data_IF_034292408511
#
_entry.id   IF_034292408511
#
_cell.length_a   1.000
_cell.length_b   1.000
_cell.length_c   1.000
_cell.angle_alpha   90.00
_cell.angle_beta   90.00
_cell.angle_gamma   90.00
#
_symmetry.space_group_name_H-M   'P 1'
#
loop_
_entity.id
_entity.type
_entity.pdbx_description
1 polymer ?
#
# COMPACT_ATOMS: atom_id res chain seq x y z
N UNK A 1 26.93 71.88 7.91
CA UNK A 1 26.30 70.76 8.35
C UNK A 1 25.71 69.88 7.14
N UNK A 2 26.62 68.97 7.04
CA UNK A 2 26.01 67.66 6.33
C UNK A 2 26.15 66.42 6.81
N UNK A 3 25.00 66.04 7.56
CA UNK A 3 24.88 64.53 8.48
C UNK A 3 25.27 63.32 7.25
N UNK A 4 26.00 62.79 7.03
CA UNK A 4 26.16 61.29 6.62
C UNK A 4 25.93 60.17 7.15
N UNK A 5 24.54 59.70 7.28
CA UNK A 5 24.18 58.81 7.72
C UNK A 5 24.54 57.13 7.10
N UNK A 6 25.37 56.32 8.27
CA UNK A 6 25.93 55.43 7.54
C UNK A 6 24.67 54.46 7.62
N UNK A 7 23.99 53.74 6.38
CA UNK A 7 23.33 51.92 6.31
C UNK A 7 24.15 51.36 7.34
N UNK A 8 24.06 50.81 8.16
CA UNK A 8 24.33 49.30 8.84
C UNK A 8 23.42 48.51 7.88
N UNK A 9 24.41 47.94 7.23
CA UNK A 9 23.91 46.28 6.04
C UNK A 9 23.65 45.78 7.73
N UNK A 10 22.64 45.01 7.87
CA UNK A 10 22.19 44.15 8.66
C UNK A 10 22.89 42.38 8.30
N UNK A 11 23.79 42.12 9.09
CA UNK A 11 23.65 40.18 8.67
C UNK A 11 22.61 39.36 9.06
N UNK A 12 21.74 39.45 7.96
CA UNK A 12 20.87 38.59 8.24
C UNK A 12 21.67 36.86 8.81
N UNK A 13 21.49 36.13 9.58
CA UNK A 13 21.92 34.88 9.84
C UNK A 13 21.23 34.18 8.93
N UNK A 14 21.62 33.50 8.14
CA UNK A 14 20.80 32.69 7.61
C UNK A 14 21.06 31.19 8.99
N UNK A 15 20.05 30.72 9.18
CA UNK A 15 19.76 29.80 10.30
C UNK A 15 19.74 28.68 9.35
N UNK A 16 20.64 28.54 9.19
CA UNK A 16 20.70 26.41 8.27
C UNK A 16 19.90 26.15 8.86
N UNK A 17 18.84 25.48 8.20
CA UNK A 17 17.79 24.41 8.80
C UNK A 17 19.53 22.85 9.15
N UNK A 18 18.79 22.75 10.38
CA UNK A 18 19.91 21.58 10.48
C UNK A 18 19.33 20.33 9.84
N UNK A 19 20.60 19.46 9.28
CA UNK A 19 20.12 18.26 8.80
C UNK A 19 19.31 17.57 9.62
N UNK A 20 17.83 16.79 9.16
CA UNK A 20 17.09 16.03 10.18
C UNK A 20 18.77 14.97 10.56
N UNK A 21 18.32 14.38 11.83
CA UNK A 21 18.83 13.40 12.26
C UNK A 21 18.72 11.84 11.77
N UNK A 22 19.45 11.37 10.73
CA UNK A 22 19.18 10.09 10.09
C UNK A 22 18.04 9.18 11.20
N UNK A 23 17.29 8.33 10.31
CA UNK A 23 16.86 7.60 10.90
C UNK A 23 17.33 6.09 11.70
N UNK A 24 16.85 6.16 12.85
CA UNK A 24 17.42 4.52 13.20
C UNK A 24 17.20 3.30 12.43
N UNK A 25 17.85 1.96 12.33
CA UNK A 25 17.93 0.99 11.59
C UNK A 25 18.01 -0.23 12.09
N UNK A 26 17.29 -1.15 11.95
CA UNK A 26 16.92 -2.44 12.33
C UNK A 26 16.86 -3.18 11.38
N UNK A 27 17.87 -4.51 11.68
CA UNK A 27 17.99 -5.26 10.08
C UNK A 27 17.16 -6.73 10.76
N UNK A 28 16.21 -7.13 10.36
CA UNK A 28 15.36 -8.41 11.00
C UNK A 28 16.27 -9.42 10.28
N UNK A 29 16.75 -10.57 11.27
CA UNK A 29 18.16 -11.83 10.83
C UNK A 29 16.95 -12.86 11.46
N UNK A 30 15.92 -12.98 11.87
CA UNK A 30 14.66 -14.07 12.36
C UNK A 30 13.38 -14.15 11.90
N UNK A 31 13.19 -15.19 11.23
CA UNK A 31 11.57 -15.37 10.99
C UNK A 31 10.67 -15.74 12.53
N UNK A 32 11.18 -15.87 13.66
CA UNK A 32 10.97 -16.70 14.83
C UNK A 32 10.19 -14.91 15.37
N UNK A 33 8.97 -15.38 16.59
CA UNK A 33 8.53 -14.46 17.41
C UNK A 33 9.57 -14.55 18.48
N UNK A 34 9.37 -13.56 19.30
CA UNK A 34 9.96 -12.79 20.44
C UNK A 34 10.09 -11.61 20.38
N UNK A 35 9.71 -11.12 21.53
CA UNK A 35 10.24 -9.50 22.16
C UNK A 35 11.59 -9.36 22.19
N UNK A 36 11.57 -7.65 22.29
CA UNK A 36 13.16 -7.34 22.54
C UNK A 36 13.31 -7.36 23.54
N UNK A 37 14.64 -8.05 24.25
CA UNK A 37 15.49 -8.46 25.66
C UNK A 37 15.37 -7.07 26.57
N UNK A 38 15.35 -5.83 25.82
CA UNK A 38 15.50 -4.84 26.40
C UNK A 38 14.98 -3.51 25.71
N UNK A 39 13.63 -3.52 25.39
CA UNK A 39 12.79 -2.69 24.67
C UNK A 39 13.37 -0.83 24.91
N UNK A 40 13.81 -0.45 23.99
CA UNK A 40 14.24 1.08 24.03
C UNK A 40 15.54 1.08 24.23
N UNK A 41 16.75 0.19 24.21
CA UNK A 41 18.34 0.30 24.18
C UNK A 41 18.69 0.26 23.10
N UNK A 42 18.38 0.23 21.73
CA UNK A 42 18.68 0.76 20.51
C UNK A 42 19.21 -0.48 20.10
N UNK A 43 19.42 -1.26 20.66
CA UNK A 43 19.58 -3.22 19.95
C UNK A 43 18.44 -3.48 19.97
N UNK A 44 18.37 -4.12 18.33
CA UNK A 44 17.60 -5.23 18.42
C UNK A 44 17.53 -6.51 18.46
N UNK A 45 17.70 -6.97 19.65
CA UNK A 45 18.07 -8.22 20.12
C UNK A 45 16.82 -8.95 21.38
N UNK A 46 16.42 -10.27 20.72
CA UNK A 46 15.71 -10.79 22.17
C UNK A 46 16.78 -11.65 22.92
N UNK A 47 16.03 -12.37 23.84
CA UNK A 47 17.01 -13.06 24.86
C UNK A 47 17.72 -13.67 24.25
N UNK A 48 17.73 -14.38 22.86
CA UNK A 48 18.42 -15.58 22.18
C UNK A 48 19.04 -15.10 21.29
N UNK A 49 19.53 -13.43 21.35
CA UNK A 49 20.89 -12.73 20.31
C UNK A 49 20.21 -12.54 18.89
N UNK A 50 19.18 -12.82 18.81
CA UNK A 50 18.61 -12.89 16.94
C UNK A 50 17.33 -11.47 17.41
N UNK A 51 17.43 -10.65 15.76
CA UNK A 51 16.55 -9.64 15.83
C UNK A 51 15.37 -10.14 15.13
N UNK A 52 14.10 -10.41 15.78
CA UNK A 52 12.94 -10.82 15.48
C UNK A 52 12.32 -9.18 14.90
N UNK A 53 11.05 -9.75 13.45
CA UNK A 53 10.27 -8.74 13.86
C UNK A 53 9.38 -7.64 15.31
N UNK A 54 9.23 -8.52 15.79
CA UNK A 54 8.92 -7.69 17.24
C UNK A 54 9.83 -7.00 17.83
N UNK A 55 10.97 -7.37 18.41
CA UNK A 55 12.17 -6.72 18.64
C UNK A 55 12.63 -5.31 17.70
N UNK A 56 12.48 -5.44 16.38
CA UNK A 56 12.74 -4.19 15.50
C UNK A 56 11.87 -3.34 15.66
N UNK A 57 10.73 -3.90 15.70
CA UNK A 57 9.18 -2.83 15.82
C UNK A 57 9.15 -2.14 17.28
N UNK A 58 9.54 -3.00 18.31
CA UNK A 58 9.78 -2.34 19.75
C UNK A 58 10.63 -1.25 20.27
N UNK A 59 11.91 -1.31 19.37
CA UNK A 59 13.01 -0.57 19.52
C UNK A 59 12.53 0.47 18.45
N UNK A 60 11.95 0.13 17.40
CA UNK A 60 11.51 1.18 16.24
C UNK A 60 10.63 2.54 16.85
N UNK A 61 9.75 2.03 17.69
CA UNK A 61 8.64 2.84 18.52
C UNK A 61 9.48 3.36 19.63
N UNK A 62 10.63 2.79 20.37
CA UNK A 62 10.79 3.60 21.33
C UNK A 62 11.85 4.74 20.01
N UNK A 63 12.72 4.63 19.31
CA UNK A 63 13.41 5.45 18.38
C UNK A 63 12.52 7.09 17.72
N UNK A 64 11.69 6.56 17.51
CA UNK A 64 10.55 7.42 17.02
C UNK A 64 10.38 7.71 15.38
N UNK A 65 11.64 7.70 15.18
CA UNK A 65 12.20 8.06 13.46
C UNK A 65 13.15 6.48 12.72
N UNK A 66 12.61 5.61 12.11
CA UNK A 66 12.98 4.18 12.49
C UNK A 66 12.41 3.73 10.67
N UNK A 67 13.64 2.69 9.84
CA UNK A 67 13.58 2.36 8.68
C UNK A 67 13.96 1.00 9.62
N UNK A 68 12.81 -0.47 8.95
CA UNK A 68 13.00 -1.35 9.37
C UNK A 68 13.10 -2.30 8.26
N UNK A 69 14.16 -3.63 8.17
CA UNK A 69 14.39 -4.01 7.19
C UNK A 69 14.34 -5.22 7.41
N UNK A 70 13.35 -5.85 6.45
CA UNK A 70 13.08 -7.60 6.21
C UNK A 70 13.59 -8.57 5.60
N UNK A 71 14.25 -9.15 5.44
CA UNK A 71 14.93 -10.65 4.62
C UNK A 71 13.66 -10.79 4.06
N UNK A 72 13.54 -10.77 2.24
CA UNK A 72 12.56 -10.99 1.79
C UNK A 72 12.63 -12.03 1.02
N UNK A 73 11.71 -12.91 0.65
CA UNK A 73 11.39 -14.67 -0.69
C UNK A 73 9.95 -14.59 -0.55
N UNK A 74 9.82 -15.84 -1.72
CA UNK A 74 8.86 -16.00 -1.76
C UNK A 74 8.10 -17.03 -0.45
N UNK A 75 9.05 -17.18 0.31
CA UNK A 75 8.67 -18.21 1.70
C UNK A 75 8.90 -17.22 2.91
N UNK A 76 9.29 -16.24 3.01
CA UNK A 76 9.50 -15.47 3.91
C UNK A 76 8.60 -15.15 4.99
N UNK A 77 7.87 -15.75 6.33
CA UNK A 77 7.11 -15.57 6.85
C UNK A 77 7.48 -15.10 8.02
N UNK A 78 7.03 -14.31 8.91
CA UNK A 78 7.60 -13.30 9.85
C UNK A 78 6.26 -14.11 11.49
N UNK A 79 6.54 -14.93 12.07
CA UNK A 79 5.49 -15.04 12.93
C UNK A 79 4.30 -13.68 13.42
N UNK A 80 3.18 -13.10 13.14
CA UNK A 80 2.81 -12.29 13.30
C UNK A 80 2.43 -11.89 14.84
N UNK A 81 2.02 -10.73 14.97
CA UNK A 81 1.49 -9.86 16.39
C UNK A 81 1.19 -8.72 16.46
N UNK A 82 0.04 -8.60 17.28
CA UNK A 82 -0.38 -6.99 17.87
C UNK A 82 0.65 -5.98 17.58
N UNK A 83 0.81 -5.16 16.50
CA UNK A 83 2.00 -3.34 16.57
C UNK A 83 1.36 -2.46 16.79
N UNK A 84 1.48 -1.78 17.82
CA UNK A 84 0.94 -0.54 17.91
C UNK A 84 2.30 0.27 17.48
N UNK A 85 2.06 1.31 16.35
CA UNK A 85 3.51 2.20 16.00
C UNK A 85 3.03 3.01 16.32
N UNK A 86 4.09 3.94 17.40
CA UNK A 86 3.93 5.07 18.09
C UNK A 86 4.87 5.97 17.17
N UNK A 87 5.56 6.06 16.35
CA UNK A 87 6.31 6.83 15.57
C UNK A 87 6.42 6.89 14.32
N UNK A 88 6.82 7.51 13.47
CA UNK A 88 7.07 7.32 11.91
C UNK A 88 8.01 6.02 11.43
N UNK A 89 7.66 5.53 10.87
CA UNK A 89 8.03 3.56 11.00
C UNK A 89 8.43 3.51 9.37
N UNK A 90 9.10 3.09 8.56
CA UNK A 90 9.31 2.51 7.11
C UNK A 90 9.54 1.52 7.79
N UNK A 91 8.91 0.07 6.89
CA UNK A 91 9.19 -1.19 6.59
C UNK A 91 9.59 -1.58 5.44
N UNK A 92 10.25 -2.24 5.10
CA UNK A 92 10.64 -2.80 3.52
C UNK A 92 11.21 -3.72 3.66
N UNK A 93 11.06 -4.09 2.31
CA UNK A 93 11.53 -5.66 2.14
C UNK A 93 12.56 -5.46 1.48
N UNK A 94 13.58 -6.15 1.56
CA UNK A 94 14.89 -6.44 0.71
C UNK A 94 14.59 -7.21 -0.57
N UNK A 95 14.86 -6.59 -1.75
CA UNK A 95 14.47 -7.00 -2.74
C UNK A 95 15.95 -8.30 -3.49
N UNK A 96 15.64 -9.78 -3.01
CA UNK A 96 16.60 -10.77 -3.76
C UNK A 96 16.33 -10.67 -5.00
N UNK A 97 15.66 -10.49 -5.51
CA UNK A 97 15.09 -10.40 -7.00
C UNK A 97 14.15 -11.78 -7.64
N UNK A 98 12.86 -11.73 -7.21
CA UNK A 98 11.60 -12.59 -7.53
C UNK A 98 10.28 -11.49 -7.26
N UNK A 99 10.54 -9.90 -6.83
CA UNK A 99 9.63 -9.38 -6.34
C UNK A 99 9.02 -9.79 -5.21
N UNK A 100 10.24 -9.83 -4.17
CA UNK A 100 10.22 -10.46 -2.42
C UNK A 100 9.19 -9.33 -1.71
N UNK A 101 8.52 -10.18 -1.30
CA UNK A 101 7.58 -10.19 -0.21
C UNK A 101 7.70 -10.35 1.29
N UNK A 102 7.84 -9.85 1.67
CA UNK A 102 7.51 -10.41 3.39
C UNK A 102 5.85 -10.32 3.94
N UNK A 103 5.37 -11.69 4.10
CA UNK A 103 4.34 -12.32 4.59
C UNK A 103 4.53 -11.67 6.50
N UNK A 104 3.40 -11.76 6.90
CA UNK A 104 3.09 -11.41 8.42
C UNK A 104 1.72 -12.00 8.66
N UNK A 105 2.73 -13.45 9.07
CA UNK A 105 1.47 -14.29 9.28
C UNK A 105 0.20 -14.08 10.67
N UNK A 106 -0.80 -13.72 10.40
CA UNK A 106 -1.56 -13.09 11.63
C UNK A 106 -1.15 -12.19 12.52
N UNK A 107 -0.85 -11.59 11.82
CA UNK A 107 -0.44 -9.83 12.64
C UNK A 107 -1.29 -8.85 12.24
N UNK A 108 -1.25 -8.22 13.18
CA UNK A 108 -2.06 -6.64 13.25
C UNK A 108 -1.87 -5.59 13.28
N UNK A 109 -1.79 -3.93 12.53
CA UNK A 109 -1.10 -2.86 12.56
C UNK A 109 -1.90 -1.84 13.39
N UNK A 110 -1.70 -1.29 14.37
CA UNK A 110 -2.46 -0.10 15.09
C UNK A 110 -1.12 1.19 14.37
N UNK A 111 -2.29 2.12 13.93
CA UNK A 111 -1.25 3.47 12.99
C UNK A 111 -2.17 4.78 14.26
N UNK A 112 -1.76 4.93 15.49
CA UNK A 112 -2.65 6.06 16.41
C UNK A 112 -1.99 7.47 15.60
N UNK A 113 -3.09 8.40 16.06
CA UNK A 113 -3.10 9.80 15.77
C UNK A 113 -1.45 10.51 16.02
N UNK A 114 -0.76 10.67 14.79
CA UNK A 114 0.55 11.32 15.33
C UNK A 114 1.54 10.73 14.68
N UNK A 115 1.16 9.63 14.37
CA UNK A 115 2.20 8.19 13.98
C UNK A 115 2.09 8.01 12.81
N UNK A 116 2.96 7.50 11.92
CA UNK A 116 3.02 7.45 10.39
C UNK A 116 3.58 5.77 10.47
N UNK A 117 2.76 4.75 9.42
CA UNK A 117 3.39 3.34 8.77
C UNK A 117 3.45 3.30 7.17
N UNK A 118 4.46 3.46 6.87
CA UNK A 118 5.18 3.19 5.93
C UNK A 118 5.37 1.62 5.01
N UNK A 119 5.08 1.10 4.06
CA UNK A 119 5.30 -0.68 3.72
C UNK A 119 5.48 -0.52 2.56
N UNK A 120 6.54 -1.73 2.06
CA UNK A 120 7.02 -1.56 0.92
C UNK A 120 7.07 -3.22 0.53
N UNK A 121 6.15 -3.65 -0.15
CA UNK A 121 6.37 -4.82 -0.54
C UNK A 121 6.18 -6.25 0.68
N UNK A 122 5.12 -6.11 1.42
CA UNK A 122 4.60 -6.47 2.69
C UNK A 122 3.15 -7.55 2.33
N UNK A 123 3.01 -8.37 2.97
CA UNK A 123 2.09 -8.92 2.86
C UNK A 123 1.25 -9.22 4.56
N UNK A 124 0.19 -8.28 4.73
CA UNK A 124 -0.30 -8.40 6.25
C UNK A 124 -1.61 -9.46 6.02
N UNK A 125 -1.34 -10.57 6.77
CA UNK A 125 -2.58 -11.73 6.84
C UNK A 125 -3.33 -11.08 7.86
N UNK A 126 -3.73 -10.17 8.51
CA UNK A 126 -4.52 -9.50 9.30
C UNK A 126 -4.66 -7.89 8.71
N UNK A 127 -5.28 -7.15 10.01
CA UNK A 127 -5.50 -5.96 10.02
C UNK A 127 -5.01 -5.08 10.12
N UNK A 128 -5.12 -3.81 9.02
CA UNK A 128 -4.58 -2.01 9.45
C UNK A 128 -5.68 -1.95 10.49
N UNK A 129 -5.30 -1.10 11.15
CA UNK A 129 -6.37 0.29 11.83
C UNK A 129 -5.51 1.45 11.48
N UNK A 130 -5.66 2.95 11.13
CA UNK A 130 -5.45 3.43 10.93
C UNK A 130 -5.84 5.08 11.57
N UNK A 131 -5.62 5.79 12.46
CA UNK A 131 -5.79 7.18 12.74
C UNK A 131 -4.82 8.25 12.40
N UNK A 132 -3.56 7.55 12.35
CA UNK A 132 -2.29 8.17 12.01
C UNK A 132 -2.39 8.39 10.33
N UNK A 133 -0.89 7.99 9.78
CA UNK A 133 -0.81 8.03 8.60
C UNK A 133 -0.24 6.60 7.90
N UNK A 134 -1.24 6.12 6.85
CA UNK A 134 -0.09 4.36 5.89
C UNK A 134 0.12 4.99 5.15
N UNK A 135 0.94 4.80 4.54
CA UNK A 135 1.43 5.03 2.88
C UNK A 135 2.02 3.56 2.51
N UNK A 136 1.11 2.68 1.95
CA UNK A 136 1.34 1.76 1.15
C UNK A 136 1.80 1.67 -0.21
N UNK A 137 2.70 0.40 -0.32
CA UNK A 137 3.36 0.79 -1.74
C UNK A 137 3.44 -0.98 -2.19
N UNK A 138 2.84 -2.21 -2.84
CA UNK A 138 3.21 -3.86 -3.17
C UNK A 138 2.72 -3.84 -1.79
N UNK A 139 1.51 -3.64 -1.34
CA UNK A 139 0.66 -4.30 -0.02
C UNK A 139 -0.19 -5.36 -0.35
N UNK A 140 -0.13 -6.59 0.30
CA UNK A 140 -1.20 -7.99 0.38
C UNK A 140 -1.74 -7.11 2.05
N UNK A 141 -2.96 -7.41 1.90
CA UNK A 141 -3.65 -7.30 3.37
C UNK A 141 -5.30 -7.96 3.34
N UNK A 142 -5.57 -8.08 4.06
CA UNK A 142 -6.88 -8.83 4.36
C UNK A 142 -7.87 -7.44 4.76
N UNK A 143 -7.72 -6.62 5.61
CA UNK A 143 -8.35 -5.84 6.11
C UNK A 143 -7.36 -4.37 6.21
N UNK A 144 -8.20 -3.50 6.03
CA UNK A 144 -7.99 -1.89 6.29
C UNK A 144 -9.19 -0.71 6.95
N UNK A 145 -9.07 -0.46 8.13
CA UNK A 145 -9.42 0.26 8.35
C UNK A 145 -8.90 1.84 9.22
N UNK A 146 -9.55 2.94 8.29
CA UNK A 146 -9.33 4.16 8.16
C UNK A 146 -10.18 5.01 9.41
N UNK A 147 -9.46 5.51 10.18
CA UNK A 147 -10.65 6.48 11.40
C UNK A 147 -10.55 7.63 10.65
N UNK A 148 -11.50 8.49 11.28
CA UNK A 148 -12.05 9.25 10.90
C UNK A 148 -10.62 10.89 10.99
N UNK A 149 -9.57 10.54 11.85
CA UNK A 149 -8.36 11.28 11.51
C UNK A 149 -7.44 10.40 10.61
N UNK A 150 -7.80 9.35 9.73
CA UNK A 150 -6.46 7.89 9.24
C UNK A 150 -6.47 9.17 8.01
N UNK A 151 -4.91 8.62 7.54
CA UNK A 151 -5.31 9.00 6.09
C UNK A 151 -4.25 7.84 5.31
N UNK A 152 -4.61 7.43 4.55
CA UNK A 152 -4.21 6.36 3.55
C UNK A 152 -3.72 6.48 2.33
N UNK A 153 -2.56 6.46 2.21
CA UNK A 153 -2.36 6.48 0.09
C UNK A 153 -1.61 4.95 -0.05
N UNK A 154 -2.58 4.32 -0.90
CA UNK A 154 -2.52 2.72 -1.24
C UNK A 154 -2.12 2.58 -2.50
N UNK A 155 -0.84 1.97 -3.35
CA UNK A 155 -0.13 1.91 -4.75
C UNK A 155 -0.01 0.16 -4.75
N UNK A 156 -0.47 -0.03 -6.09
CA UNK A 156 -0.11 -1.28 -6.53
C UNK A 156 -0.39 -2.61 -5.46
N UNK A 157 -1.44 -2.78 -4.69
CA UNK A 157 -1.82 -3.21 -3.63
C UNK A 157 -3.06 -4.28 -4.16
N UNK A 158 -2.75 -5.65 -3.35
CA UNK A 158 -3.94 -6.41 -3.35
C UNK A 158 -4.77 -6.69 -1.84
N UNK A 159 -5.68 -6.46 -2.14
CA UNK A 159 -6.70 -5.94 -0.71
C UNK A 159 -7.49 -7.70 -1.03
N UNK A 160 -7.29 -8.58 -0.22
CA UNK A 160 -8.38 -10.10 -0.20
C UNK A 160 -8.54 -10.03 1.03
N UNK A 161 -9.83 -9.83 1.35
CA UNK A 161 -10.49 -10.01 3.15
C UNK A 161 -11.04 -11.43 3.20
N UNK A 162 -10.10 -12.43 3.88
CA UNK A 162 -10.81 -13.60 4.74
C UNK A 162 -11.69 -12.93 5.71
N UNK A 163 -11.91 -12.04 5.89
CA UNK A 163 -12.83 -11.15 6.72
C UNK A 163 -13.32 -10.17 6.30
N UNK A 164 -14.46 -9.55 5.57
CA UNK A 164 -15.42 -8.70 5.06
C UNK A 164 -15.32 -6.94 5.87
N UNK A 165 -15.60 -6.06 5.72
CA UNK A 165 -15.06 -5.59 4.16
C UNK A 165 -13.35 -5.59 4.11
N UNK A 166 -12.73 -5.50 3.03
CA UNK A 166 -11.19 -5.61 2.67
C UNK A 166 -10.91 -4.11 2.98
N UNK A 167 -11.91 -2.78 2.89
CA UNK A 167 -11.28 -1.93 3.25
C UNK A 167 -12.50 -0.83 3.76
N UNK A 168 -12.23 -0.45 5.15
CA UNK A 168 -12.81 0.82 5.43
C UNK A 168 -12.45 2.18 5.89
N UNK A 169 -13.28 3.30 5.46
CA UNK A 169 -12.41 4.97 5.57
C UNK A 169 -13.82 5.64 5.86
N UNK A 170 -13.60 6.43 7.08
CA UNK A 170 -14.14 7.26 7.84
C UNK A 170 -13.01 8.50 7.39
N UNK A 171 -12.36 8.49 6.75
CA UNK A 171 -10.83 9.59 6.96
C UNK A 171 -11.01 9.70 5.30
N UNK A 172 -9.52 10.16 5.47
CA UNK A 172 -9.16 10.23 3.61
C UNK A 172 -8.36 9.02 2.93
N UNK A 173 -8.59 8.64 2.08
CA UNK A 173 -8.54 7.43 1.50
C UNK A 173 -7.77 7.22 -0.64
N UNK A 174 -6.52 7.51 -0.42
CA UNK A 174 -6.46 7.49 -2.07
C UNK A 174 -5.73 5.75 -2.28
N UNK A 175 -6.47 4.92 -3.40
CA UNK A 175 -6.07 3.86 -3.62
C UNK A 175 -5.96 4.34 -5.89
N UNK A 176 -5.04 3.54 -6.13
CA UNK A 176 -4.30 4.20 -7.47
C UNK A 176 -3.61 2.24 -7.55
N UNK A 177 -3.44 1.90 -8.58
CA UNK A 177 -3.36 0.92 -9.06
C UNK A 177 -3.50 -0.48 -8.53
N UNK A 178 -4.51 -0.21 -7.29
CA UNK A 178 -4.52 -1.87 -6.68
C UNK A 178 -5.89 -2.89 -7.42
N UNK A 179 -6.02 -3.98 -6.56
CA UNK A 179 -7.31 -4.92 -6.45
C UNK A 179 -7.53 -4.49 -5.35
N UNK A 180 -9.07 -4.59 -4.96
CA UNK A 180 -9.92 -4.79 -3.95
C UNK A 180 -10.86 -6.23 -4.37
N UNK A 181 -10.68 -7.11 -3.66
CA UNK A 181 -11.74 -8.44 -3.65
C UNK A 181 -12.52 -8.42 -3.05
N UNK A 182 -14.27 -9.63 -2.92
CA UNK A 182 -14.69 -9.71 -2.14
C UNK A 182 -15.46 -10.97 -2.45
N UNK A 183 -15.47 -11.71 -1.57
CA UNK A 183 -15.92 -13.11 -1.57
C UNK A 183 -17.38 -13.28 -1.16
N UNK A 184 -18.01 -12.73 -0.09
CA UNK A 184 -19.25 -13.31 0.52
C UNK A 184 -19.96 -12.17 1.12
N UNK A 185 -21.07 -11.23 0.15
CA UNK A 185 -22.21 -10.34 0.89
C UNK A 185 -21.52 -9.16 1.25
N UNK A 186 -20.38 -8.55 1.79
CA UNK A 186 -20.52 -7.23 2.01
C UNK A 186 -19.51 -6.48 0.98
N UNK A 187 -19.41 -5.30 1.58
CA UNK A 187 -18.77 -4.35 0.52
C UNK A 187 -17.11 -4.73 0.24
N UNK A 188 -16.81 -4.56 -0.51
CA UNK A 188 -14.79 -4.72 -0.34
C UNK A 188 -14.37 -3.21 -0.09
N UNK A 189 -15.68 -2.40 -1.12
CA UNK A 189 -14.36 -0.75 -0.87
C UNK A 189 -15.87 0.13 0.22
N UNK A 190 -15.76 0.16 1.35
CA UNK A 190 -17.00 1.07 2.12
C UNK A 190 -16.25 2.17 2.61
N UNK A 191 -16.96 3.47 2.13
CA UNK A 191 -16.78 5.13 2.51
C UNK A 191 -17.93 5.03 3.79
N UNK A 192 -17.44 5.82 4.52
CA UNK A 192 -18.33 6.03 5.79
C UNK A 192 -18.11 7.37 6.13
N UNK A 193 -19.60 7.70 7.02
CA UNK A 193 -19.22 8.98 7.41
C UNK A 193 -19.47 10.19 6.68
N UNK A 194 -18.22 10.95 6.96
CA UNK A 194 -17.50 12.08 6.40
C UNK A 194 -16.45 11.54 5.40
N UNK A 195 -16.10 10.61 5.36
CA UNK A 195 -15.34 9.74 5.20
C UNK A 195 -14.60 10.38 3.24
N UNK A 196 -13.48 10.24 2.96
CA UNK A 196 -12.98 10.63 1.59
C UNK A 196 -12.46 9.36 1.10
N UNK A 197 -13.22 8.59 -0.16
CA UNK A 197 -11.81 7.48 -0.91
C UNK A 197 -12.08 8.19 -2.29
N UNK A 198 -10.38 7.98 -3.05
CA UNK A 198 -10.50 8.67 -4.43
C UNK A 198 -9.77 7.12 -5.10
N UNK A 199 -10.23 6.66 -6.29
CA UNK A 199 -9.78 5.54 -6.84
C UNK A 199 -9.63 6.00 -8.25
N UNK A 200 -8.15 5.01 -8.47
CA UNK A 200 -7.67 5.90 -9.82
C UNK A 200 -6.87 4.39 -10.73
N UNK A 201 -7.43 3.92 -11.70
CA UNK A 201 -6.33 2.63 -11.83
C UNK A 201 -7.00 1.15 -11.31
N UNK A 202 -7.96 1.28 -10.27
CA UNK A 202 -8.25 0.49 -9.20
C UNK A 202 -9.18 -0.34 -9.94
N UNK A 203 -9.45 -1.52 -9.82
CA UNK A 203 -10.32 -2.85 -9.60
C UNK A 203 -11.06 -3.31 -8.37
N UNK A 204 -12.59 -2.82 -8.25
CA UNK A 204 -13.27 -3.23 -7.13
C UNK A 204 -14.15 -4.71 -7.25
N UNK A 205 -13.59 -5.70 -7.45
CA UNK A 205 -14.15 -6.96 -7.64
C UNK A 205 -14.96 -8.05 -6.94
N UNK A 206 -15.69 -8.08 -7.30
CA UNK A 206 -16.74 -9.62 -7.00
C UNK A 206 -15.91 -10.61 -7.60
N UNK A 207 -15.72 -11.22 -6.59
CA UNK A 207 -14.45 -12.82 -6.61
C UNK A 207 -15.64 -13.94 -6.43
N UNK A 208 -15.79 -15.16 -7.01
CA UNK A 208 -16.41 -16.35 -7.00
C UNK A 208 -18.32 -15.82 -6.33
N UNK A 209 -18.59 -14.90 -6.58
CA UNK A 209 -19.59 -14.53 -6.35
C UNK A 209 -20.63 -13.40 -7.11
N UNK A 210 -21.91 -13.56 -7.03
CA UNK A 210 -22.25 -12.39 -7.98
C UNK A 210 -23.91 -11.61 -7.06
N UNK A 211 -23.63 -11.80 -5.94
CA UNK A 211 -24.88 -11.22 -4.81
C UNK A 211 -23.78 -9.92 -3.78
N UNK A 212 -22.61 -10.20 -3.75
CA UNK A 212 -21.81 -9.15 -3.29
C UNK A 212 -21.83 -7.23 -4.10
N UNK A 213 -21.92 -6.82 -3.35
CA UNK A 213 -22.09 -4.95 -3.30
C UNK A 213 -20.35 -4.72 -3.08
N UNK A 214 -20.07 -4.30 -4.71
CA UNK A 214 -18.40 -3.82 -4.41
C UNK A 214 -18.06 -2.54 -3.42
N UNK A 215 -19.03 -1.46 -3.77
CA UNK A 215 -18.83 -0.54 -2.69
C UNK A 215 -20.24 -0.14 -2.25
N UNK A 216 -20.32 0.54 -0.67
CA UNK A 216 -21.02 1.22 -0.40
C UNK A 216 -21.06 2.11 0.62
N UNK A 217 -21.63 2.86 1.43
CA UNK A 217 -21.82 4.25 2.25
C UNK A 217 -21.43 5.32 1.02
N UNK A 218 -20.90 6.29 0.73
CA UNK A 218 -20.45 7.39 -0.03
C UNK A 218 -20.12 6.95 -0.92
N UNK A 219 -20.10 7.11 -2.22
CA UNK A 219 -19.00 6.96 -3.81
C UNK A 219 -17.80 7.54 -4.01
N UNK A 220 -16.74 6.65 -4.13
CA UNK A 220 -15.37 7.44 -4.15
C UNK A 220 -15.93 7.75 -5.41
N UNK A 221 -14.64 8.92 -4.85
CA UNK A 221 -14.39 10.29 -6.22
C UNK A 221 -13.30 9.31 -7.09
N UNK A 222 -13.60 8.74 -8.55
CA UNK A 222 -13.01 8.76 -9.82
C UNK A 222 -12.04 9.35 -10.45
N UNK A 223 -10.63 9.16 -10.75
CA UNK A 223 -9.43 10.14 -11.31
C UNK A 223 -9.58 9.08 -12.63
N UNK A 224 -10.27 8.14 -12.89
CA UNK A 224 -10.26 7.19 -14.25
C UNK A 224 -9.68 6.00 -14.33
N UNK A 225 -10.10 5.23 -15.16
CA UNK A 225 -9.67 3.97 -15.69
C UNK A 225 -9.95 2.85 -14.16
N UNK A 226 -10.98 3.05 -13.39
CA UNK A 226 -11.10 2.10 -12.62
C UNK A 226 -12.25 0.88 -13.22
N UNK A 227 -12.13 -0.22 -12.45
CA UNK A 227 -12.94 -1.27 -13.00
C UNK A 227 -13.85 -1.96 -11.15
N UNK A 228 -15.37 -2.07 -11.83
CA UNK A 228 -16.04 -2.53 -10.83
C UNK A 228 -17.07 -3.72 -11.51
N UNK A 229 -17.51 -4.70 -10.44
CA UNK A 229 -18.30 -5.81 -10.77
C UNK A 229 -19.36 -5.75 -10.79
N UNK A 230 -19.98 -4.57 -10.20
CA UNK A 230 -21.42 -4.10 -10.14
C UNK A 230 -21.65 -2.66 -11.37
N UNK A 231 -22.32 -1.67 -10.02
CA UNK A 231 -22.68 -0.45 -10.49
C UNK A 231 -22.39 0.30 -8.72
N UNK A 232 -22.50 -0.25 -8.46
CA UNK A 232 -22.64 -0.14 -6.74
C UNK A 232 -21.20 1.32 -6.59
N UNK A 233 -20.12 1.44 -6.95
CA UNK A 233 -19.71 2.22 -6.96
C UNK A 233 -19.42 3.70 -7.84
N UNK A 234 -20.70 4.23 -8.20
CA UNK A 234 -20.95 4.70 -9.24
C UNK A 234 -19.93 5.39 -10.20
N UNK A 235 -18.85 4.90 -11.04
CA UNK A 235 -18.12 4.98 -11.32
C UNK A 235 -18.01 5.93 -12.72
N UNK A 236 -17.62 7.29 -13.35
CA UNK A 236 -18.08 7.78 -14.02
C UNK A 236 -16.68 8.79 -14.50
N UNK A 237 -15.62 8.74 -14.18
CA UNK A 237 -14.47 9.22 -15.01
C UNK A 237 -13.99 8.26 -16.09
N UNK A 238 -13.27 8.84 -17.11
CA UNK A 238 -12.47 8.26 -17.96
C UNK A 238 -11.91 7.34 -18.25
N UNK A 239 -12.08 6.37 -19.12
CA UNK A 239 -11.83 4.81 -19.22
C UNK A 239 -12.74 4.12 -17.86
N UNK A 240 -13.29 4.61 -16.78
CA UNK A 240 -14.20 3.84 -16.03
C UNK A 240 -14.97 2.02 -16.29
N UNK A 241 -14.92 1.37 -15.59
CA UNK A 241 -15.70 0.02 -16.47
C UNK A 241 -16.64 -0.38 -15.54
N UNK A 242 -17.97 -0.52 -15.55
CA UNK A 242 -18.93 -1.17 -14.27
C UNK A 242 -19.29 -2.17 -14.86
N UNK A 243 -20.26 -3.26 -14.15
CA UNK A 243 -20.80 -4.30 -14.38
C UNK A 243 -19.72 -5.29 -15.21
N UNK A 244 -18.28 -4.99 -14.22
CA UNK A 244 -17.70 -6.34 -15.52
C UNK A 244 -17.59 -7.53 -14.68
N UNK A 245 -18.45 -8.69 -15.13
CA UNK A 245 -18.46 -9.99 -14.18
C UNK A 245 -17.44 -10.40 -13.20
N UNK A 246 -18.03 -11.31 -12.39
CA UNK A 246 -17.30 -11.95 -11.51
C UNK A 246 -15.87 -12.31 -12.10
N UNK A 247 -14.60 -12.37 -11.89
CA UNK A 247 -13.30 -12.43 -12.08
C UNK A 247 -13.21 -13.84 -11.54
N UNK A 248 -12.82 -15.22 -12.18
CA UNK A 248 -12.29 -16.32 -11.77
C UNK A 248 -11.38 -16.00 -10.66
N UNK A 249 -11.24 -16.51 -9.36
CA UNK A 249 -10.05 -16.92 -8.13
C UNK A 249 -9.21 -17.84 -8.50
N UNK A 250 -9.23 -17.95 -9.74
CA UNK A 250 -7.73 -19.00 -10.63
C UNK A 250 -6.30 -18.04 -10.16
N UNK A 251 -6.77 -17.29 -10.28
CA UNK A 251 -5.44 -15.75 -10.69
C UNK A 251 -6.28 -14.29 -10.41
N UNK A 252 -5.75 -13.88 -9.55
CA UNK A 252 -6.26 -12.30 -9.49
C UNK A 252 -5.29 -11.39 -10.33
N UNK A 253 -4.93 -12.07 -12.02
CA UNK A 253 -4.70 -11.65 -13.31
C UNK A 253 -5.58 -12.03 -14.29
N UNK A 254 -5.79 -10.83 -14.94
CA UNK A 254 -6.98 -10.58 -16.04
C UNK A 254 -6.37 -11.84 -16.87
N UNK A 255 -7.41 -12.83 -17.64
CA UNK A 255 -6.99 -13.13 -18.47
C UNK A 255 -6.55 -11.92 -19.40
N UNK A 256 -5.57 -12.50 -21.13
CA UNK A 256 -5.72 -11.43 -22.11
C UNK A 256 -6.58 -11.49 -23.15
N UNK A 257 -7.77 -11.79 -22.76
CA UNK A 257 -9.10 -11.10 -22.88
C UNK A 257 -10.19 -10.52 -22.53
N UNK A 258 -9.77 -10.14 -20.63
CA UNK A 258 -9.90 -9.43 -20.12
C UNK A 258 -10.53 -8.26 -20.36
N UNK A 259 -11.38 -7.40 -20.25
CA UNK A 259 -11.23 -5.85 -20.08
C UNK A 259 -10.80 -5.04 -19.33
N UNK A 260 -10.36 -5.59 -18.45
CA UNK A 260 -8.96 -4.91 -17.38
C UNK A 260 -7.31 -4.68 -18.82
N UNK A 261 -7.64 -5.67 -19.66
CA UNK A 261 -5.69 -5.11 -19.72
C UNK A 261 -5.62 -4.61 -20.81
N UNK A 262 -4.24 -3.64 -20.77
CA UNK A 262 -3.88 -2.91 -21.97
C UNK A 262 -5.14 -1.89 -21.93
N UNK A 263 -6.00 -1.09 -21.05
CA UNK A 263 -6.96 -0.24 -21.34
C UNK A 263 -6.21 1.27 -20.87
N UNK A 264 -4.93 1.21 -20.24
CA UNK A 264 -4.49 2.79 -19.74
C UNK A 264 -3.33 2.61 -20.54
N UNK A 265 -3.45 3.99 -21.64
CA UNK A 265 -2.36 4.60 -22.11
C UNK A 265 -1.39 4.39 -21.90
N UNK A 266 -0.41 4.50 -22.04
CA UNK A 266 2.06 5.17 -21.93
C UNK A 266 1.11 6.50 -21.17
N UNK A 267 1.95 7.07 -19.92
CA UNK A 267 1.79 8.49 -19.52
C UNK A 267 0.07 8.98 -19.32
N UNK A 268 -1.10 8.04 -18.96
CA UNK A 268 -2.13 8.86 -18.50
C UNK A 268 -2.11 7.85 -17.16
N UNK A 269 -2.42 8.72 -16.14
CA UNK A 269 -2.44 7.99 -14.96
C UNK A 269 -0.77 7.33 -13.68
N UNK A 270 0.12 7.64 -14.47
CA UNK A 270 1.64 7.69 -14.34
C UNK A 270 2.21 6.35 -15.34
N UNK A 271 0.83 5.78 -16.20
CA UNK A 271 1.62 4.46 -16.41
C UNK A 271 2.51 4.33 -17.74
N UNK A 272 3.88 3.97 -17.07
CA UNK A 272 5.25 3.87 -17.68
C UNK A 272 6.06 4.94 -17.13
N UNK A 273 5.46 6.10 -16.30
CA UNK A 273 5.95 7.13 -16.50
C UNK A 273 6.38 7.03 -14.63
N UNK A 274 5.44 7.26 -13.75
CA UNK A 274 5.41 7.10 -12.43
C UNK A 274 5.37 6.47 -11.88
N UNK A 275 4.68 5.21 -12.46
CA UNK A 275 3.86 3.73 -12.60
C UNK A 275 5.15 3.11 -13.28
N UNK A 276 6.15 2.35 -13.22
CA UNK A 276 6.43 1.46 -13.86
C UNK A 276 6.76 -0.29 -13.62
N UNK A 277 5.88 -0.43 -12.45
CA UNK A 277 6.12 -2.07 -12.48
C UNK A 277 4.74 -1.98 -11.06
N UNK A 278 3.74 -3.11 -11.05
CA UNK A 278 3.04 -3.11 -10.57
C UNK A 278 3.12 -4.25 -9.33
N UNK A 279 2.50 -4.29 -8.98
CA UNK A 279 2.25 -5.38 -7.47
C UNK A 279 2.72 -6.00 -7.00
N UNK A 280 4.16 -6.78 -8.03
CA UNK A 280 5.30 -7.78 -7.97
C UNK A 280 6.20 -7.01 -8.09
N UNK A 281 6.48 -5.71 -8.07
CA UNK A 281 8.02 -4.94 -8.34
C UNK A 281 8.39 -4.78 -9.40
N UNK A 282 9.73 -4.98 -9.47
CA UNK A 282 10.28 -4.76 -10.45
C UNK A 282 9.86 -6.13 -11.98
N UNK A 283 9.12 -7.24 -11.30
CA UNK A 283 9.13 -8.52 -12.06
C UNK A 283 7.47 -8.02 -12.89
N UNK A 284 6.75 -7.38 -12.65
CA UNK A 284 5.76 -7.01 -13.28
C UNK A 284 6.04 -5.16 -14.13
N UNK A 285 6.95 -5.38 -14.88
CA UNK A 285 7.08 -4.01 -15.66
C UNK A 285 5.70 -3.71 -16.07
N UNK A 286 5.28 -2.38 -16.11
CA UNK A 286 4.06 -1.44 -16.97
C UNK A 286 4.89 -0.68 -17.45
N UNK A 287 4.32 -0.17 -18.98
CA UNK A 287 3.18 -1.24 -19.64
C UNK A 287 4.10 -2.68 -20.21
N UNK A 288 3.14 -3.32 -20.26
CA UNK A 288 3.39 -4.68 -20.94
C UNK A 288 2.25 -5.18 -22.17
N UNK A 289 2.41 -5.73 -23.16
CA UNK A 289 1.40 -6.07 -23.71
C UNK A 289 0.74 -7.29 -23.80
N UNK A 290 0.07 -7.12 -22.73
CA UNK A 290 -0.90 -8.17 -22.26
C UNK A 290 -1.78 -9.13 -22.92
N UNK A 291 -2.71 -8.16 -24.04
CA UNK A 291 -3.70 -8.96 -24.74
C UNK A 291 -3.08 -9.29 -26.19
N UNK A 292 -1.63 -8.77 -26.82
CA UNK A 292 -1.08 -9.06 -27.80
C UNK A 292 -1.12 -8.48 -29.16
N UNK A 293 -1.65 -7.35 -28.94
CA UNK A 293 -2.57 -6.88 -30.30
C UNK A 293 -0.99 -6.09 -30.89
N UNK A 294 0.15 -5.79 -29.52
CA UNK A 294 1.68 -5.13 -30.18
C UNK A 294 1.70 -3.49 -29.77
N UNK A 295 0.59 -3.59 -28.77
CA UNK A 295 0.67 -2.33 -28.41
C UNK A 295 0.72 -2.42 -26.66
N UNK A 296 1.93 -2.07 -26.34
CA UNK A 296 1.91 -1.62 -25.05
C UNK A 296 1.10 -0.61 -23.82
N UNK A 297 0.28 -1.40 -22.97
CA UNK A 297 -0.43 -0.66 -22.34
C UNK A 297 -0.39 -0.76 -20.43
N UNK A 298 -0.86 -0.03 -19.45
CA UNK A 298 -0.89 -0.34 -18.43
C UNK A 298 -2.74 -1.34 -18.14
N UNK A 299 -2.39 -2.24 -17.12
CA UNK A 299 -3.97 -2.80 -16.34
C UNK A 299 -4.44 -1.90 -16.06
N UNK A 300 -5.69 -2.24 -15.58
CA UNK A 300 -6.77 -1.60 -14.26
C UNK A 300 -5.97 -2.70 -13.36
N UNK A 301 -6.06 -2.54 -12.36
CA UNK A 301 -5.63 -3.36 -11.07
C UNK A 301 -4.51 -3.52 -10.45
N UNK A 302 -3.90 -3.96 -9.71
CA UNK A 302 -2.57 -4.49 -8.47
C UNK A 302 -1.43 -4.57 -9.65
N UNK A 303 -2.06 -5.60 -10.91
CA UNK A 303 -1.20 -6.79 -11.80
C UNK A 303 -1.10 -6.21 -13.18
N UNK A 304 -0.33 -6.65 -13.81
CA UNK A 304 0.10 -6.49 -15.29
C UNK A 304 0.53 -7.48 -15.50
N UNK A 305 -0.68 -7.78 -16.48
CA UNK A 305 -0.49 -9.02 -17.75
C UNK A 305 0.32 -8.82 -18.68
N UNK A 306 1.43 -9.61 -18.85
CA UNK A 306 2.55 -10.01 -19.86
C UNK A 306 2.05 -10.53 -20.91
N UNK A 307 2.53 -10.15 -21.96
CA UNK A 307 2.09 -10.76 -23.72
C UNK A 307 2.43 -12.11 -23.28
N UNK A 308 1.37 -13.15 -23.76
CA UNK A 308 1.60 -14.54 -23.74
C UNK A 308 2.95 -15.49 -24.23
N UNK A 309 3.52 -15.65 -23.83
CA UNK A 309 4.66 -16.24 -24.38
C UNK A 309 4.61 -17.13 -25.53
N UNK A 310 4.61 -16.96 -27.09
CA UNK A 310 3.93 -18.05 -27.64
C UNK A 310 4.54 -19.35 -28.31
N UNK A 311 4.27 -20.20 -27.04
CA UNK A 311 4.96 -21.51 -26.94
C UNK A 311 4.22 -22.31 -28.14
#
# INVERSE_FOLDING_TARGET
>A
MRFLAMAALGAGAFTACDPQPEPAQFQVDSYAAGADATPGDGECETAAGTCTLQAALEEANAAGRTVVTLPGSDSASYAGFDATITGSLRVVVEDTGSGASATIDSGSFTVPEGASLRLEGVEVLGSISVSGTLVANRLGAEAIDVSSTGLAMISNAVLLPDVEPAFVNRGDAWIVYSTIGLEDGEGGLVTLDYGNTTIAATAVLAIDTTSAVTCSGRLPGSLGSNAVSDSACGLTGTGDQQGIGPVGLTELFPSSGSPLVDVIAPGMLGCGTDVTNDARGPYGPRPSDGDGDGIAACDIGAYELWAPTAF
#
